data_IF_855267993612
#
_entry.id   IF_855267993612
#
_cell.length_a   1.000
_cell.length_b   1.000
_cell.length_c   1.000
_cell.angle_alpha   90.00
_cell.angle_beta   90.00
_cell.angle_gamma   90.00
#
_symmetry.space_group_name_H-M   'P 1'
#
loop_
_entity.id
_entity.type
_entity.pdbx_description
1 polymer ?
#
# COMPACT_ATOMS: atom_id res chain seq x y z
N UNK A 1 -13.10 10.64 18.12
CA UNK A 1 -13.36 10.51 16.40
C UNK A 1 -14.11 9.81 15.81
N UNK A 2 -14.97 10.16 14.40
CA UNK A 2 -16.15 9.92 14.18
C UNK A 2 -15.50 8.23 13.60
N UNK A 3 -16.43 7.35 13.60
CA UNK A 3 -16.26 6.10 13.83
C UNK A 3 -15.53 6.02 12.28
N UNK A 4 -16.17 6.60 11.20
CA UNK A 4 -16.04 6.45 9.83
C UNK A 4 -14.41 7.08 9.40
N UNK A 5 -13.97 8.23 10.32
CA UNK A 5 -12.44 8.79 10.31
C UNK A 5 -11.36 7.46 10.72
N UNK A 6 -11.84 6.91 11.70
CA UNK A 6 -11.52 5.61 12.61
C UNK A 6 -10.85 4.57 11.31
N UNK A 7 -12.17 3.87 10.90
CA UNK A 7 -11.95 3.08 9.86
C UNK A 7 -11.09 3.41 8.64
N UNK A 8 -11.01 5.16 8.16
CA UNK A 8 -10.21 4.82 6.99
C UNK A 8 -8.92 5.25 7.62
N UNK A 9 -8.61 5.53 8.51
CA UNK A 9 -7.29 5.44 9.17
C UNK A 9 -6.36 3.98 9.13
N UNK A 10 -7.46 3.23 10.05
CA UNK A 10 -7.21 1.63 10.32
C UNK A 10 -6.78 1.05 8.24
N UNK A 11 -7.98 1.08 8.09
CA UNK A 11 -7.54 0.88 6.92
C UNK A 11 -6.65 1.55 5.61
N UNK A 12 -5.86 2.47 5.74
CA UNK A 12 -4.74 2.95 5.57
C UNK A 12 -3.41 2.54 5.61
N UNK A 13 -3.44 2.15 7.07
CA UNK A 13 -2.12 1.44 7.90
C UNK A 13 -2.35 0.48 7.15
N UNK A 14 -3.26 -0.58 7.14
CA UNK A 14 -3.21 -2.07 6.38
C UNK A 14 -3.06 -1.88 5.17
N UNK A 15 -3.15 -0.67 4.15
CA UNK A 15 -2.30 -0.29 2.83
C UNK A 15 -0.83 -0.35 2.87
N UNK A 16 -0.66 0.73 3.91
CA UNK A 16 0.53 0.60 4.17
C UNK A 16 1.68 -0.52 4.24
N UNK A 17 1.06 -1.47 5.16
CA UNK A 17 1.76 -2.56 5.24
C UNK A 17 1.97 -3.59 4.63
N UNK A 18 0.87 -3.67 3.23
CA UNK A 18 1.08 -4.43 2.22
C UNK A 18 1.69 -3.70 0.94
N UNK A 19 1.78 -2.30 1.00
CA UNK A 19 2.50 -1.98 -0.04
C UNK A 19 4.08 -1.41 0.27
N UNK A 20 4.40 -1.75 1.67
CA UNK A 20 5.41 -2.00 2.13
C UNK A 20 6.38 -3.52 1.40
N UNK A 21 5.64 -4.67 1.56
CA UNK A 21 5.87 -5.95 1.74
C UNK A 21 5.86 -6.39 0.02
N UNK A 22 5.52 -5.32 -1.03
CA UNK A 22 5.47 -5.24 -2.21
C UNK A 22 7.02 -4.50 -2.57
N UNK A 23 6.80 -3.38 -1.78
CA UNK A 23 8.18 -2.46 -2.30
C UNK A 23 9.47 -3.46 -1.68
N UNK A 24 9.52 -4.38 -1.01
CA UNK A 24 10.29 -5.29 -0.71
C UNK A 24 10.50 -6.43 -0.77
N UNK A 25 9.63 -7.12 -1.26
CA UNK A 25 9.34 -8.10 -2.31
C UNK A 25 9.85 -7.78 -4.15
N UNK A 26 9.34 -6.88 -4.61
CA UNK A 26 9.87 -6.55 -5.57
C UNK A 26 10.87 -5.86 -6.04
N UNK A 27 11.92 -5.32 -4.76
CA UNK A 27 13.05 -5.01 -4.68
C UNK A 27 14.37 -6.15 -4.69
N UNK A 28 13.64 -7.07 -3.83
CA UNK A 28 14.28 -7.96 -3.74
C UNK A 28 14.55 -9.47 -5.31
N UNK A 29 13.28 -9.40 -5.69
CA UNK A 29 12.86 -9.85 -7.13
C UNK A 29 13.98 -9.52 -8.26
N UNK A 30 14.14 -8.25 -7.81
CA UNK A 30 15.22 -7.42 -8.44
C UNK A 30 16.80 -7.68 -8.95
N UNK A 31 17.00 -8.34 -7.64
CA UNK A 31 18.47 -8.69 -7.61
C UNK A 31 18.11 -10.33 -7.36
N UNK A 32 17.30 -10.99 -7.33
CA UNK A 32 17.23 -12.39 -7.17
C UNK A 32 16.91 -13.30 -8.40
N UNK A 33 15.97 -12.47 -8.95
CA UNK A 33 15.28 -12.80 -10.37
C UNK A 33 14.45 -14.33 -10.22
N UNK A 34 13.30 -14.49 -8.91
CA UNK A 34 12.94 -15.78 -8.39
C UNK A 34 11.28 -15.70 -9.12
N UNK A 35 10.75 -14.57 -9.54
CA UNK A 35 9.36 -14.52 -10.16
C UNK A 35 9.25 -13.25 -11.05
N UNK A 36 8.38 -13.74 -12.13
CA UNK A 36 8.00 -13.33 -13.09
C UNK A 36 7.02 -12.51 -12.69
N UNK A 37 6.00 -12.40 -11.95
CA UNK A 37 4.89 -12.15 -11.25
C UNK A 37 4.99 -10.89 -10.75
N UNK A 38 6.26 -10.88 -10.11
CA UNK A 38 6.76 -9.82 -8.97
C UNK A 38 7.37 -8.46 -10.01
N UNK A 39 7.91 -9.15 -11.37
CA UNK A 39 8.72 -8.13 -12.07
C UNK A 39 7.40 -6.62 -12.16
N UNK A 40 5.88 -7.75 -12.39
CA UNK A 40 4.54 -6.85 -13.09
C UNK A 40 4.52 -6.14 -11.54
N UNK A 41 4.91 -6.13 -10.51
CA UNK A 41 3.77 -5.71 -9.47
C UNK A 41 4.28 -4.42 -9.01
N UNK A 42 4.85 -3.75 -10.04
CA UNK A 42 4.97 -2.24 -9.52
C UNK A 42 3.78 -1.07 -9.49
N UNK A 43 3.14 -1.22 -10.77
CA UNK A 43 1.95 -0.38 -10.68
C UNK A 43 0.79 -0.62 -9.32
N UNK A 44 1.19 -1.82 -8.64
CA UNK A 44 0.36 -2.82 -7.72
C UNK A 44 0.39 -1.86 -6.30
N UNK A 45 2.13 -1.73 -6.45
CA UNK A 45 2.58 -0.71 -5.52
C UNK A 45 2.70 0.25 -5.23
N UNK A 46 2.55 0.72 -6.55
CA UNK A 46 1.87 2.55 -6.25
C UNK A 46 0.37 2.43 -6.13
N UNK A 47 -0.70 1.47 -6.73
CA UNK A 47 -1.72 1.64 -6.26
C UNK A 47 -2.09 1.32 -5.33
N UNK A 48 -1.48 0.40 -4.49
CA UNK A 48 -1.67 0.30 -2.75
C UNK A 48 -1.12 1.51 -1.79
N UNK A 49 0.02 2.03 -2.36
CA UNK A 49 0.96 2.87 -1.27
C UNK A 49 -0.51 4.56 -1.70
N UNK A 50 -0.36 4.90 -3.34
CA UNK A 50 -1.35 5.96 -3.21
C UNK A 50 -2.48 5.92 -2.64
N UNK A 51 -3.42 5.16 -3.59
CA UNK A 51 -4.99 5.16 -3.39
C UNK A 51 -5.02 4.39 -2.21
N UNK A 52 -4.54 3.50 -1.73
CA UNK A 52 -4.71 2.26 -0.41
C UNK A 52 -4.09 3.32 0.52
N UNK A 53 -3.04 3.65 1.12
CA UNK A 53 -2.81 4.36 2.09
C UNK A 53 -3.09 5.96 2.31
N UNK A 54 -2.47 6.82 1.25
CA UNK A 54 -1.89 7.97 1.19
C UNK A 54 -3.54 8.80 0.99
N UNK A 55 -4.95 8.33 0.16
CA UNK A 55 -5.87 8.55 0.25
C UNK A 55 -6.67 8.18 1.10
N UNK A 56 -6.72 7.51 1.51
CA UNK A 56 -7.51 6.97 2.96
C UNK A 56 -7.11 7.15 4.43
N UNK A 57 -5.50 7.90 4.50
CA UNK A 57 -5.40 8.83 5.35
C UNK A 57 -5.95 10.50 5.41
N UNK A 58 -5.66 10.99 4.25
CA UNK A 58 -6.52 11.94 3.90
C UNK A 58 -7.47 12.31 4.23
N UNK A 59 -8.69 11.22 3.76
CA UNK A 59 -9.79 11.54 4.07
C UNK A 59 -10.41 11.05 5.51
N UNK A 60 -9.37 10.10 6.40
CA UNK A 60 -9.63 10.03 8.00
C UNK A 60 -9.11 11.13 8.80
N UNK A 61 -8.19 11.95 7.90
CA UNK A 61 -7.67 13.44 8.78
C UNK A 61 -9.17 14.56 8.90
N UNK A 62 -9.74 14.69 7.34
CA UNK A 62 -10.55 15.80 6.48
C UNK A 62 -12.11 14.81 6.91
N UNK A 63 -12.15 14.37 7.48
CA UNK A 63 -13.65 13.69 7.81
C UNK A 63 -13.88 14.09 9.68
#
# INVERSE_FOLDING_TARGET
MPSVSRWFIKSGMIYFMFSLMLAVGTALNRVLSFSDVLTFAQPVFYHTLMVGWITQIIFGVSI
#
